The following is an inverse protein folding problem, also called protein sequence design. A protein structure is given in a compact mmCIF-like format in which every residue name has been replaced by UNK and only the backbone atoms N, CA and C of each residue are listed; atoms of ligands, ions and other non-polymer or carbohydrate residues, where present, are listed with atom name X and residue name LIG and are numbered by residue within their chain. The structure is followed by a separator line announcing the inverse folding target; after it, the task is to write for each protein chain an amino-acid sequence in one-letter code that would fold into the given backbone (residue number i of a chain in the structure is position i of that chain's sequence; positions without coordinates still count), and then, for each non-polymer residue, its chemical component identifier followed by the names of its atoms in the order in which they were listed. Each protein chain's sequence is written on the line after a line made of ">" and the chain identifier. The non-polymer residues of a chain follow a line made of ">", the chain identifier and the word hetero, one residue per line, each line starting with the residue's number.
data_IF_698188765597
#
_entry.id   IF_698188765597
#
_cell.length_a   1.000
_cell.length_b   1.000
_cell.length_c   1.000
_cell.angle_alpha   90.00
_cell.angle_beta   90.00
_cell.angle_gamma   90.00
#
_symmetry.space_group_name_H-M   'P 1'
#
loop_
_entity.id
_entity.type
_entity.pdbx_description
1 polymer ?
#
# COMPACT_ATOMS: atom_id res chain seq x y z
N UNK A 1 -3.05 15.38 12.97
CA UNK A 1 -3.76 14.38 12.51
C UNK A 1 -2.79 14.04 11.98
N UNK A 2 -2.09 12.49 12.40
CA UNK A 2 -1.07 11.70 11.22
C UNK A 2 -1.70 11.11 10.31
N UNK A 3 -1.25 10.81 9.33
CA UNK A 3 -1.38 10.44 8.22
C UNK A 3 -0.15 9.18 7.88
N UNK A 4 -0.98 8.06 7.97
CA UNK A 4 -0.07 7.01 7.32
C UNK A 4 -0.70 6.27 5.99
N UNK A 5 0.39 6.33 4.98
CA UNK A 5 0.27 5.63 3.77
C UNK A 5 0.34 4.08 3.73
N UNK A 6 -0.74 3.36 3.76
CA UNK A 6 -0.97 2.16 2.97
C UNK A 6 -0.54 2.10 1.31
N UNK A 7 0.46 1.30 0.98
CA UNK A 7 0.67 0.77 -0.25
C UNK A 7 -0.27 -0.87 -0.58
N UNK A 8 -1.15 -1.26 -1.02
CA UNK A 8 -2.17 -2.21 -1.24
C UNK A 8 -2.31 -2.81 -2.47
N UNK A 9 -1.89 -3.99 -1.97
CA UNK A 9 -1.94 -5.21 -2.96
C UNK A 9 -2.96 -6.12 -2.73
N UNK A 10 -4.02 -6.93 -3.02
CA UNK A 10 -4.62 -8.34 -2.74
C UNK A 10 -3.44 -9.12 -2.72
N UNK A 11 -2.82 -9.83 -2.04
CA UNK A 11 -1.97 -10.40 -1.99
C UNK A 11 -1.45 -11.16 -0.57
N UNK A 12 -0.76 -11.97 -0.31
CA UNK A 12 -0.23 -12.54 1.36
C UNK A 12 0.63 -11.10 1.71
N UNK A 13 1.07 -10.78 1.35
CA UNK A 13 2.27 -9.46 1.82
C UNK A 13 1.84 -8.35 1.96
N UNK A 14 0.93 -8.00 0.84
CA UNK A 14 -0.15 -6.92 1.16
C UNK A 14 -1.22 -7.31 2.10
N UNK A 15 -1.99 -8.30 2.68
CA UNK A 15 -2.86 -8.30 3.45
C UNK A 15 -2.27 -8.42 4.62
N UNK A 16 -0.59 -8.83 5.18
CA UNK A 16 0.43 -8.36 5.92
C UNK A 16 0.41 -6.99 6.43
N UNK A 17 0.50 -6.10 5.39
CA UNK A 17 1.13 -4.27 5.43
C UNK A 17 -0.34 -4.12 5.73
N UNK A 18 -1.48 -4.19 5.90
CA UNK A 18 -2.60 -3.78 6.08
C UNK A 18 -2.66 -4.33 7.76
N UNK A 19 -2.18 -4.90 7.86
CA UNK A 19 -2.35 -5.57 9.38
C UNK A 19 -1.56 -4.38 9.93
N UNK A 20 -0.42 -4.70 9.70
CA UNK A 20 0.64 -3.64 10.58
C UNK A 20 -0.05 -2.11 10.14
N UNK A 21 -0.60 -1.57 8.95
CA UNK A 21 -0.60 -1.01 8.59
C UNK A 21 -1.91 -0.30 10.16
N UNK A 22 -2.90 -0.97 10.21
CA UNK A 22 -3.81 -0.89 11.45
C UNK A 22 -3.35 -0.38 12.88
N UNK A 23 -2.08 -1.63 13.08
CA UNK A 23 -1.71 -1.11 14.44
C UNK A 23 -1.00 0.18 14.19
N UNK A 24 -0.19 0.45 13.91
CA UNK A 24 0.55 1.56 13.41
C UNK A 24 -0.70 3.25 13.46
N UNK A 25 -1.72 2.86 12.49
CA UNK A 25 -2.58 3.71 13.13
C UNK A 25 -3.50 4.24 14.03
N UNK A 26 -3.34 3.35 14.96
CA UNK A 26 -4.40 2.67 15.85
C UNK A 26 -2.92 3.39 17.33
N UNK A 27 -2.41 3.21 17.45
CA UNK A 27 -0.92 3.73 18.06
C UNK A 27 -0.81 5.25 17.76
N UNK A 28 -0.61 5.65 17.11
CA UNK A 28 -1.01 7.14 16.48
C UNK A 28 -1.67 7.79 16.56
N UNK A 29 -3.03 7.20 16.67
CA UNK A 29 -4.57 7.94 16.92
C UNK A 29 -4.39 8.38 15.33
N UNK A 30 -4.30 7.97 14.41
CA UNK A 30 -3.88 8.61 12.83
C UNK A 30 -4.85 8.45 11.92
N UNK A 31 -4.67 8.59 11.19
CA UNK A 31 -5.75 8.55 9.85
C UNK A 31 -4.90 7.42 8.74
N UNK A 32 -5.57 6.34 8.18
CA UNK A 32 -5.01 5.56 6.99
C UNK A 32 -5.63 5.65 5.72
N UNK A 33 -4.23 6.24 4.53
CA UNK A 33 -4.50 6.33 3.42
C UNK A 33 -4.31 5.41 2.73
N UNK A 34 -5.17 4.15 2.33
CA UNK A 34 -5.03 3.06 1.21
C UNK A 34 -4.78 3.53 0.22
N UNK A 35 -3.67 3.39 -0.22
CA UNK A 35 -3.15 3.55 -1.75
C UNK A 35 -3.20 2.35 -2.58
N UNK A 36 -4.19 1.88 -3.66
CA UNK A 36 -4.39 1.31 -4.79
C UNK A 36 -3.82 1.71 -5.76
N UNK A 37 -3.16 1.01 -6.76
CA UNK A 37 -2.83 1.34 -8.05
C UNK A 37 -2.69 0.45 -8.87
N UNK A 38 -3.56 0.57 -9.85
CA UNK A 38 -3.02 -0.20 -11.27
C UNK A 38 -2.83 0.79 -12.01
N UNK A 39 -1.80 0.20 -13.55
CA UNK A 39 -2.00 0.60 -14.82
C UNK A 39 -2.59 1.28 -15.64
N UNK A 40 -4.20 0.36 -15.52
CA UNK A 40 -4.70 0.48 -16.65
C UNK A 40 -4.80 0.10 -18.25
N UNK A 41 -5.61 0.69 -18.69
CA UNK A 41 -5.32 0.34 -20.32
C UNK A 41 -4.91 -1.30 -20.65
N UNK A 42 -3.80 -1.46 -21.33
CA UNK A 42 -3.39 -2.67 -22.07
C UNK A 42 -2.86 -3.09 -21.04
N UNK A 43 -2.37 -2.68 -19.71
CA UNK A 43 -1.65 -3.49 -18.90
C UNK A 43 -2.88 -4.11 -18.02
N UNK A 44 -4.18 -3.95 -18.13
CA UNK A 44 -4.98 -3.78 -16.57
C UNK A 44 -6.33 -4.50 -17.36
N UNK A 45 -6.59 -6.02 -17.50
CA UNK A 45 -7.72 -6.17 -17.48
C UNK A 45 -9.27 -5.98 -16.46
N UNK A 46 -10.42 -5.68 -17.54
CA UNK A 46 -11.27 -5.61 -16.78
C UNK A 46 -11.67 -6.65 -15.20
N UNK A 47 -11.21 -7.56 -15.41
CA UNK A 47 -11.57 -8.23 -14.38
C UNK A 47 -10.42 -8.43 -13.35
N UNK A 48 -8.91 -7.83 -13.81
CA UNK A 48 -8.44 -7.25 -12.44
C UNK A 48 -8.77 -6.01 -11.92
N UNK A 49 -9.25 -4.83 -12.55
CA UNK A 49 -10.37 -3.93 -12.09
C UNK A 49 -11.31 -4.74 -11.16
N UNK A 50 -11.95 -5.37 -11.38
CA UNK A 50 -12.80 -5.85 -10.68
C UNK A 50 -12.45 -6.64 -9.30
N UNK A 51 -11.87 -7.58 -9.45
CA UNK A 51 -11.12 -7.82 -8.63
C UNK A 51 -10.61 -6.86 -7.26
N UNK A 52 -9.78 -5.92 -7.89
CA UNK A 52 -9.19 -4.90 -6.95
C UNK A 52 -10.29 -4.17 -6.28
N UNK A 53 -11.13 -4.04 -6.65
CA UNK A 53 -12.40 -3.17 -6.35
C UNK A 53 -13.11 -3.91 -5.26
N UNK A 54 -13.26 -4.98 -5.97
CA UNK A 54 -14.26 -5.92 -4.53
C UNK A 54 -13.13 -6.09 -3.34
N UNK A 55 -11.92 -6.42 -3.42
CA UNK A 55 -10.84 -6.47 -2.85
C UNK A 55 -10.70 -5.09 -1.86
N UNK A 56 -10.77 -3.59 -2.10
CA UNK A 56 -10.57 -2.80 -1.44
C UNK A 56 -12.24 -2.53 -1.08
N UNK A 57 -13.36 -2.64 -1.41
CA UNK A 57 -14.65 -2.85 -0.72
C UNK A 57 -14.61 -3.65 0.43
N UNK A 58 -13.98 -4.78 0.79
CA UNK A 58 -13.86 -5.79 1.77
C UNK A 58 -12.91 -4.68 2.98
N UNK A 59 -11.63 -4.22 2.22
CA UNK A 59 -10.69 -3.62 2.95
C UNK A 59 -11.44 -2.19 4.06
N UNK A 60 -12.26 -1.68 3.05
CA UNK A 60 -12.81 -0.51 3.86
C UNK A 60 -13.87 -0.99 4.64
N UNK A 61 -14.70 -1.91 4.48
CA UNK A 61 -15.79 -2.66 5.61
C UNK A 61 -15.02 -2.74 7.08
N UNK A 62 -13.27 -3.65 6.58
CA UNK A 62 -12.87 -3.92 7.66
C UNK A 62 -12.80 -2.71 8.15
N UNK A 63 -11.86 -1.51 8.11
CA UNK A 63 -11.31 -0.71 8.55
C UNK A 63 -12.48 0.22 9.29
N UNK A 64 -14.05 0.26 8.91
CA UNK A 64 -15.40 1.13 9.34
C UNK A 64 -15.59 0.04 10.38
N UNK A 65 -15.18 -1.21 10.47
CA UNK A 65 -16.10 -2.18 11.46
C UNK A 65 -14.70 -1.79 12.97
N UNK A 66 -13.48 -1.73 12.22
CA UNK A 66 -12.56 -1.47 13.56
C UNK A 66 -12.36 0.23 13.77
N UNK A 67 -13.59 0.98 13.53
CA UNK A 67 -13.20 2.25 13.83
C UNK A 67 -12.11 2.78 13.86
N UNK A 68 -11.48 2.69 12.12
CA UNK A 68 -10.35 3.00 11.94
C UNK A 68 -11.17 4.57 10.91
N UNK A 69 -10.06 5.59 11.14
CA UNK A 69 -10.29 6.79 10.25
C UNK A 69 -9.25 6.62 8.80
N UNK A 70 -10.38 6.01 7.99
CA UNK A 70 -9.51 5.88 6.34
C UNK A 70 -9.83 6.79 5.61
N UNK A 71 -9.26 6.79 4.18
CA UNK A 71 -9.29 7.20 2.98
C UNK A 71 -9.03 6.04 2.16
N UNK A 72 -9.76 5.66 0.91
CA UNK A 72 -9.07 4.72 -0.12
C UNK A 72 -9.11 5.85 -1.32
N UNK A 73 -7.63 5.48 -1.66
CA UNK A 73 -7.55 6.04 -3.01
C UNK A 73 -7.09 4.78 -3.82
N UNK A 74 -7.97 4.83 -5.06
CA UNK A 74 -7.72 4.16 -6.28
C UNK A 74 -7.54 4.56 -7.39
N UNK A 75 -5.94 4.23 -7.75
CA UNK A 75 -5.64 5.18 -9.21
C UNK A 75 -5.43 3.74 -10.11
N UNK A 76 -5.95 4.33 -11.22
CA UNK A 76 -5.93 3.50 -12.72
C UNK A 76 -5.57 4.29 -13.46
N UNK A 77 -4.66 5.06 -13.69
CA UNK A 77 -3.93 6.39 -14.39
C UNK A 77 -2.32 6.28 -15.03
N UNK A 78 -1.71 4.78 -15.27
CA UNK A 78 -1.39 4.84 -15.77
C UNK A 78 0.61 5.08 -15.23
N UNK A 79 0.04 5.29 -13.77
CA UNK A 79 1.66 5.23 -13.42
C UNK A 79 1.91 3.98 -12.91
N UNK A 80 3.13 4.06 -12.09
CA UNK A 80 3.28 2.60 -11.28
C UNK A 80 3.16 2.34 -10.09
N UNK A 81 2.73 1.65 -9.14
CA UNK A 81 2.51 1.39 -8.24
C UNK A 81 3.03 2.69 -7.07
N UNK A 82 4.76 2.00 -7.23
CA UNK A 82 5.85 3.05 -6.60
C UNK A 82 5.14 4.77 -6.21
N UNK A 83 4.73 4.85 -7.57
CA UNK A 83 4.74 6.83 -8.32
C UNK A 83 3.90 7.12 -7.62
N UNK A 84 2.30 6.01 -7.72
CA UNK A 84 1.47 6.44 -6.60
C UNK A 84 1.15 6.31 -5.38
N UNK A 85 2.06 5.73 -4.54
CA UNK A 85 2.10 5.89 -3.45
C UNK A 85 3.44 7.17 -2.88
N UNK A 86 4.40 7.41 -3.81
CA UNK A 86 5.15 8.32 -3.51
C UNK A 86 4.00 9.94 -3.31
N UNK A 87 3.09 9.58 -4.68
CA UNK A 87 2.92 10.78 -4.84
C UNK A 87 1.54 11.43 -3.41
N UNK A 88 1.03 10.24 -3.34
CA UNK A 88 -0.15 10.37 -2.05
C UNK A 88 0.83 10.82 -0.57
N UNK A 89 1.87 9.98 -0.60
CA UNK A 89 2.63 10.25 0.88
C UNK A 89 3.26 11.77 0.57
N UNK A 90 3.21 12.80 -0.35
CA UNK A 90 3.65 14.04 -0.09
C UNK A 90 2.38 14.87 -0.47
N UNK A 91 1.04 14.67 -1.08
CA UNK A 91 0.08 14.94 -0.49
C UNK A 91 -0.74 15.03 0.31
N UNK A 92 -0.60 13.98 1.14
CA UNK A 92 -1.33 13.90 2.37
C UNK A 92 -0.23 14.23 3.76
N UNK A 93 0.85 14.43 2.76
CA UNK A 93 2.13 15.08 4.16
C UNK A 93 2.30 13.97 4.86
N UNK A 94 2.74 12.46 4.95
CA UNK A 94 2.61 11.35 5.30
C UNK A 94 3.36 11.52 6.23
N UNK A 95 3.49 10.80 7.52
CA UNK A 95 4.68 10.72 8.73
C UNK A 95 5.00 9.41 8.54
N UNK A 96 4.63 8.36 7.71
CA UNK A 96 4.84 7.12 8.22
C UNK A 96 4.08 6.22 6.91
N UNK A 97 4.95 5.46 5.83
CA UNK A 97 5.09 4.76 4.67
C UNK A 97 4.87 3.39 4.91
N UNK A 98 3.50 2.21 4.90
CA UNK A 98 3.49 0.90 4.62
C UNK A 98 3.38 0.07 3.67
N UNK A 99 4.75 -0.55 4.29
CA UNK A 99 4.70 -1.56 2.30
C UNK A 99 4.67 -3.24 2.76
N UNK A 100 3.78 -4.14 1.66
CA UNK A 100 4.28 -5.31 1.76
C UNK A 100 5.14 -5.37 0.81
N UNK A 101 6.38 -6.61 0.73
CA UNK A 101 7.19 -6.82 -0.41
C UNK A 101 7.35 -8.46 -0.34
N UNK A 102 7.74 -8.84 -1.20
CA UNK A 102 8.47 -10.54 -1.35
C UNK A 102 10.02 -10.26 -1.30
N UNK A 103 10.17 -11.26 -0.69
CA UNK A 103 11.56 -12.02 -0.71
C UNK A 103 11.61 -12.80 -1.69
N UNK A 104 12.85 -12.27 -2.55
CA UNK A 104 13.13 -12.78 -3.97
C UNK A 104 14.69 -13.27 -3.53
N UNK A 105 14.68 -14.59 -3.75
CA UNK A 105 16.41 -15.27 -3.77
C UNK A 105 16.92 -15.74 -5.02
N UNK A 106 17.82 -15.13 -5.44
CA UNK A 106 18.65 -15.53 -6.84
C UNK A 106 19.98 -15.57 -6.35
N UNK A 107 20.42 -16.99 -6.53
CA UNK A 107 22.06 -17.17 -6.12
C UNK A 107 22.47 -16.98 -4.72
N UNK A 108 21.47 -17.21 -3.56
CA UNK A 108 21.36 -17.14 -2.44
C UNK A 108 21.30 -15.80 -1.87
N UNK A 109 20.96 -14.88 -2.34
CA UNK A 109 20.78 -13.30 -2.13
C UNK A 109 19.13 -13.44 -1.63
N UNK A 110 19.31 -12.40 -0.85
CA UNK A 110 17.90 -11.56 -0.96
C UNK A 110 17.70 -10.21 -1.77
N UNK A 111 16.95 -10.27 -2.28
CA UNK A 111 16.30 -9.08 -3.33
C UNK A 111 15.32 -8.97 -3.18
N UNK A 112 15.13 -7.34 -2.93
CA UNK A 112 13.82 -6.69 -2.75
C UNK A 112 13.11 -6.36 -4.11
N UNK A 113 12.08 -5.98 -4.36
CA UNK A 113 11.48 -5.80 -5.37
C UNK A 113 11.40 -4.33 -6.19
N UNK A 114 11.23 -4.07 -7.32
CA UNK A 114 11.61 -2.22 -7.60
C UNK A 114 10.88 -1.52 -7.00
N UNK A 115 10.01 -1.93 -7.03
CA UNK A 115 9.09 -1.05 -6.10
C UNK A 115 9.22 -0.77 -4.79
N UNK A 116 9.44 -1.38 -3.97
CA UNK A 116 9.68 -1.71 -2.62
C UNK A 116 11.15 -0.94 -2.49
N UNK A 117 12.04 -0.82 -3.75
CA UNK A 117 13.58 -0.10 -3.31
C UNK A 117 13.49 1.49 -3.93
N UNK A 118 12.38 1.62 -5.18
CA UNK A 118 12.09 3.06 -5.37
C UNK A 118 10.89 3.80 -4.07
N UNK A 119 10.23 2.91 -3.41
CA UNK A 119 9.62 3.85 -2.36
C UNK A 119 10.70 3.87 -0.90
N UNK A 120 11.61 3.24 -1.06
CA UNK A 120 12.16 3.24 0.31
C UNK A 120 13.28 4.17 -0.13
N UNK A 121 13.93 4.36 -1.25
CA UNK A 121 14.93 5.58 -1.66
C UNK A 121 14.09 7.07 -2.15
N UNK A 122 12.75 6.77 -2.31
CA UNK A 122 12.54 8.55 -2.70
C UNK A 122 11.35 9.06 -1.50
N UNK A 123 11.00 7.96 -0.72
CA UNK A 123 9.88 8.43 0.37
C UNK A 123 10.60 9.74 1.28
N UNK A 124 9.32 10.72 1.53
CA UNK A 124 9.41 11.83 2.34
C UNK A 124 9.58 11.40 3.81
N UNK A 125 9.22 10.50 4.28
CA UNK A 125 8.67 10.19 5.75
C UNK A 125 9.69 8.43 5.51
N UNK A 126 9.45 7.69 6.96
CA UNK A 126 9.88 6.38 7.18
C UNK A 126 9.03 5.54 6.54
N UNK A 127 9.40 4.34 5.89
CA UNK A 127 8.72 3.27 5.85
C UNK A 127 8.92 2.09 6.08
N UNK A 128 8.41 1.08 6.65
CA UNK A 128 8.20 -0.16 7.30
C UNK A 128 7.42 -0.83 6.10
N UNK A 129 8.63 -1.94 5.90
CA UNK A 129 7.78 -3.10 4.86
C UNK A 129 8.08 -4.33 5.54
N UNK A 130 7.18 -5.05 5.37
CA UNK A 130 6.82 -6.21 5.62
C UNK A 130 6.68 -7.60 4.48
N UNK A 131 7.39 -8.32 4.91
CA UNK A 131 7.43 -9.69 3.97
C UNK A 131 6.89 -10.64 4.63
N UNK A 132 5.72 -11.45 3.64
CA UNK A 132 5.80 -12.97 3.93
C UNK A 132 7.02 -13.60 4.41
N UNK A 133 7.02 -14.63 5.66
CA UNK A 133 7.68 -15.72 6.19
C UNK A 133 8.13 -16.37 4.80
#
# INVERSE_FOLDING_TARGET
>A
MANIILGYMDNPEGNRALDLAIDQTRKCEGRLIVVHSLRGGTHTSPEEINDARTALDAVGKRLTEEGIDFEIEDYVRGKSPADDILAAAADYDAELIVIGYQRRSAAGKLLLGSKALQVMIDAPCPVLGIATP
#
